data_IF_596535598114
#
_entry.id   IF_596535598114
#
_cell.length_a   1.000
_cell.length_b   1.000
_cell.length_c   1.000
_cell.angle_alpha   90.00
_cell.angle_beta   90.00
_cell.angle_gamma   90.00
#
_symmetry.space_group_name_H-M   'P 1'
#
loop_
_entity.id
_entity.type
_entity.pdbx_description
1 polymer ?
#
# COMPACT_ATOMS: atom_id res chain seq x y z
N UNK A 1 12.67 1.41 3.02
CA UNK A 1 11.82 0.05 3.82
C UNK A 1 11.64 -0.94 2.71
N UNK A 2 11.56 -2.25 3.43
CA UNK A 2 10.61 -3.32 2.36
C UNK A 2 9.56 -4.03 3.31
N UNK A 3 8.37 -4.29 2.74
CA UNK A 3 7.60 -5.16 3.55
C UNK A 3 7.68 -6.24 2.36
N UNK A 4 7.14 -7.61 3.42
CA UNK A 4 7.30 -8.75 2.60
C UNK A 4 5.86 -9.62 3.47
N UNK A 5 5.34 -10.27 2.26
CA UNK A 5 3.96 -11.00 2.34
C UNK A 5 4.47 -12.31 2.82
N UNK A 6 4.36 -12.30 4.18
CA UNK A 6 4.53 -14.33 4.97
C UNK A 6 3.39 -15.01 5.14
N UNK A 7 3.87 -16.09 5.24
CA UNK A 7 3.06 -16.88 5.87
C UNK A 7 3.07 -17.13 7.34
N UNK A 8 2.13 -17.91 7.73
CA UNK A 8 2.45 -18.08 9.51
C UNK A 8 3.76 -18.62 10.25
N UNK A 9 4.77 -19.51 9.54
CA UNK A 9 5.81 -19.67 9.96
C UNK A 9 7.19 -18.66 9.11
N UNK A 10 6.37 -17.70 8.41
CA UNK A 10 7.78 -16.98 8.25
C UNK A 10 8.11 -16.97 7.04
N UNK A 11 7.73 -17.75 6.11
CA UNK A 11 8.14 -17.78 4.96
C UNK A 11 7.63 -17.25 3.69
N UNK A 12 8.34 -16.34 3.03
CA UNK A 12 8.27 -15.29 2.12
C UNK A 12 7.18 -16.18 1.31
N UNK A 13 5.80 -15.45 0.94
CA UNK A 13 4.86 -15.46 -0.26
C UNK A 13 5.20 -15.23 -1.71
N UNK A 14 6.10 -15.81 -2.52
CA UNK A 14 6.49 -14.73 -3.89
C UNK A 14 5.52 -14.76 -4.98
N UNK A 15 4.50 -15.41 -5.03
CA UNK A 15 3.61 -16.03 -5.89
C UNK A 15 2.65 -14.58 -5.30
N UNK A 16 2.08 -13.50 -5.62
CA UNK A 16 1.36 -12.87 -5.51
C UNK A 16 0.75 -11.60 -6.12
N UNK A 17 -0.01 -10.95 -6.52
CA UNK A 17 -0.32 -9.85 -7.25
C UNK A 17 -1.13 -8.57 -6.14
N UNK A 18 -0.73 -8.20 -5.23
CA UNK A 18 -1.10 -7.47 -4.51
C UNK A 18 -0.41 -6.36 -4.12
N UNK A 19 -1.15 -5.68 -3.25
CA UNK A 19 -0.17 -3.86 -3.18
C UNK A 19 -0.38 -3.67 -2.03
N UNK A 20 0.71 -3.29 -1.37
CA UNK A 20 0.83 -2.91 -0.19
C UNK A 20 0.74 -1.64 0.10
N UNK A 21 -0.30 -0.76 1.44
CA UNK A 21 -0.42 0.73 1.17
C UNK A 21 0.65 0.55 2.24
N UNK A 22 1.72 1.91 2.90
CA UNK A 22 2.41 1.98 3.66
C UNK A 22 1.72 3.70 3.97
N UNK A 23 2.13 3.26 5.49
CA UNK A 23 1.64 4.52 6.20
C UNK A 23 2.95 5.28 7.23
N UNK A 24 3.30 6.13 7.01
CA UNK A 24 4.38 6.51 7.93
C UNK A 24 3.81 7.91 8.91
N UNK A 25 4.64 7.75 10.22
CA UNK A 25 3.97 8.89 10.77
C UNK A 25 5.35 9.86 11.90
N UNK A 26 4.97 10.82 12.13
CA UNK A 26 6.47 11.06 12.88
C UNK A 26 7.05 11.62 12.08
N UNK A 27 8.70 11.80 12.54
CA UNK A 27 9.41 12.48 11.58
C UNK A 27 10.05 11.98 10.04
N UNK A 28 9.15 11.50 9.47
CA UNK A 28 9.39 11.09 8.12
C UNK A 28 7.96 10.88 7.06
N UNK A 29 8.84 11.15 5.78
CA UNK A 29 7.30 10.84 4.91
C UNK A 29 8.08 10.30 3.60
N UNK A 30 7.10 9.76 3.19
CA UNK A 30 7.22 8.83 1.84
C UNK A 30 7.46 9.63 0.72
N UNK A 31 8.52 9.31 -0.12
CA UNK A 31 8.82 9.65 -1.22
C UNK A 31 8.02 8.92 -2.38
N UNK A 32 7.26 9.74 -3.16
CA UNK A 32 6.57 8.95 -4.26
C UNK A 32 5.10 9.14 -3.93
N UNK A 33 3.93 9.28 -4.68
CA UNK A 33 2.65 8.62 -4.56
C UNK A 33 2.08 7.32 -5.63
N UNK A 34 0.79 7.63 -5.59
CA UNK A 34 0.39 6.49 -7.01
C UNK A 34 0.47 6.58 -7.94
N UNK A 35 0.69 7.67 -8.74
CA UNK A 35 1.37 8.01 -9.99
C UNK A 35 2.61 7.63 -10.69
N UNK A 36 3.27 7.02 -9.32
CA UNK A 36 4.88 6.24 -9.77
C UNK A 36 5.00 5.03 -9.07
N UNK A 37 3.26 4.18 -8.73
CA UNK A 37 3.26 3.22 -8.05
C UNK A 37 4.56 2.94 -6.79
N UNK A 38 4.36 4.25 -6.17
CA UNK A 38 5.28 4.34 -4.81
C UNK A 38 4.38 3.81 -3.62
N UNK A 39 3.12 4.20 -3.42
CA UNK A 39 2.24 4.22 -2.65
C UNK A 39 0.86 4.05 -2.60
N UNK A 40 -0.08 3.44 -2.90
CA UNK A 40 0.26 1.79 -3.00
C UNK A 40 1.13 1.37 -3.70
N UNK A 41 2.35 0.02 -3.45
CA UNK A 41 2.86 -0.29 -4.49
C UNK A 41 2.77 -1.67 -4.56
N UNK A 42 2.67 -1.94 -6.19
CA UNK A 42 2.67 -3.44 -6.60
C UNK A 42 3.96 -4.33 -5.80
N UNK A 43 3.05 -5.64 -5.56
CA UNK A 43 4.44 -6.72 -4.75
C UNK A 43 4.63 -7.29 -6.01
N UNK A 44 6.00 -7.53 -5.91
CA UNK A 44 7.01 -8.13 -7.05
C UNK A 44 7.85 -8.99 -5.88
N UNK A 45 7.37 -10.61 -6.37
CA UNK A 45 8.27 -11.87 -5.93
C UNK A 45 8.11 -11.59 -3.85
N UNK A 46 7.07 -11.12 -4.07
CA UNK A 46 6.43 -11.12 -2.70
C UNK A 46 7.12 -10.27 -1.73
N UNK A 47 7.66 -8.99 -2.18
CA UNK A 47 8.24 -7.84 -1.39
C UNK A 47 7.47 -6.26 -2.13
N UNK A 48 7.36 -5.58 -1.40
CA UNK A 48 7.48 -3.89 -2.02
C UNK A 48 8.25 -3.11 -1.38
N UNK A 49 9.11 -2.24 -1.78
CA UNK A 49 9.87 -1.47 -1.21
C UNK A 49 9.19 0.24 -1.34
N UNK A 50 9.17 0.79 -0.10
CA UNK A 50 8.96 1.92 0.16
C UNK A 50 10.32 3.53 0.81
N UNK A 51 10.46 4.02 -0.24
CA UNK A 51 10.90 4.93 0.22
C UNK A 51 10.83 5.91 1.09
N UNK A 52 11.27 6.63 2.16
CA UNK A 52 11.22 7.49 2.96
C UNK A 52 12.33 8.25 3.33
N UNK A 53 11.55 9.80 3.69
CA UNK A 53 12.75 10.38 3.78
C UNK A 53 12.06 10.70 5.42
N UNK A 54 13.48 11.20 6.42
CA UNK A 54 13.24 11.87 7.16
C UNK A 54 13.19 13.34 7.21
N UNK A 55 12.58 14.12 8.33
CA UNK A 55 12.46 15.47 8.51
C UNK A 55 13.71 15.95 9.05
N UNK A 56 14.01 17.30 9.01
CA UNK A 56 14.97 17.77 9.44
C UNK A 56 15.17 17.75 10.68
N UNK A 57 13.52 17.40 11.64
CA UNK A 57 13.67 17.69 12.74
C UNK A 57 14.21 15.72 13.27
N UNK A 58 15.16 15.93 14.37
CA UNK A 58 15.15 14.46 15.25
C UNK A 58 14.18 13.55 15.62
N UNK A 59 13.97 12.50 15.68
CA UNK A 59 12.52 12.29 16.22
C UNK A 59 12.51 10.69 15.44
N UNK A 60 11.32 10.05 16.28
CA UNK A 60 10.89 8.48 15.61
C UNK A 60 9.84 8.75 14.21
N UNK A 61 10.13 7.51 13.65
CA UNK A 61 9.31 7.54 12.54
C UNK A 61 8.59 5.77 12.53
N UNK A 62 7.41 6.53 12.65
CA UNK A 62 6.51 4.85 12.75
C UNK A 62 6.37 4.17 11.39
N UNK A 63 6.59 3.58 10.54
CA UNK A 63 5.96 2.77 9.54
C UNK A 63 5.45 1.71 9.71
N UNK A 64 4.03 1.70 8.74
CA UNK A 64 3.05 0.56 9.46
C UNK A 64 3.13 -0.04 7.76
N UNK A 65 3.03 -1.06 7.03
CA UNK A 65 2.74 -1.93 5.72
C UNK A 65 1.16 -2.39 6.17
N UNK A 66 0.48 -2.37 4.93
CA UNK A 66 -0.86 -3.40 4.80
C UNK A 66 -1.08 -3.43 3.63
N UNK A 67 -1.51 -4.72 3.15
CA UNK A 67 -1.82 -5.55 2.37
C UNK A 67 -2.96 -4.68 1.64
N UNK A 68 -3.90 -4.51 0.56
CA UNK A 68 -4.22 -4.19 -0.39
C UNK A 68 -5.05 -5.28 -0.78
N UNK A 69 -5.94 -6.29 0.04
CA UNK A 69 -6.55 -7.67 -0.13
C UNK A 69 -8.18 -7.50 -0.24
N UNK A 70 -8.49 -8.45 -1.65
CA UNK A 70 -9.77 -8.72 -1.22
C UNK A 70 -10.29 -10.44 -0.93
N UNK A 71 -10.49 -10.73 0.19
CA UNK A 71 -10.26 -11.50 0.62
C UNK A 71 -11.11 -11.85 2.28
N UNK A 72 -11.60 -13.03 2.58
CA UNK A 72 -12.18 -12.89 3.95
C UNK A 72 -11.12 -13.03 5.31
N UNK A 73 -9.54 -13.27 4.44
CA UNK A 73 -9.10 -12.88 5.73
C UNK A 73 -7.42 -11.55 5.13
N UNK A 74 -7.70 -11.05 6.01
CA UNK A 74 -6.71 -10.15 6.01
C UNK A 74 -5.53 -10.64 6.42
N UNK A 75 -4.26 -9.65 5.61
CA UNK A 75 -3.60 -10.35 6.46
C UNK A 75 -3.12 -9.43 7.66
N UNK A 76 -2.30 -9.75 8.85
CA UNK A 76 -2.06 -8.51 9.86
C UNK A 76 -0.91 -7.81 9.31
N UNK A 77 -1.11 -6.45 9.25
CA UNK A 77 -0.27 -5.20 9.30
C UNK A 77 1.33 -5.50 10.04
N UNK A 78 2.10 -4.93 9.12
CA UNK A 78 3.59 -5.03 9.93
C UNK A 78 4.07 -3.57 10.38
N UNK A 79 4.60 -3.79 11.22
CA UNK A 79 4.95 -2.19 11.89
C UNK A 79 6.34 -2.27 11.67
N UNK A 80 7.34 -1.16 11.80
CA UNK A 80 8.30 -1.08 11.71
C UNK A 80 8.97 0.53 12.59
N UNK A 81 9.28 0.95 14.00
CA UNK A 81 9.55 2.01 14.50
C UNK A 81 11.07 1.93 14.18
N UNK A 82 11.28 3.33 13.53
CA UNK A 82 12.85 4.09 13.25
C UNK A 82 13.00 5.10 13.98
N UNK A 83 14.00 5.50 14.69
CA UNK A 83 14.48 6.81 15.16
C UNK A 83 16.15 7.73 14.21
N UNK A 84 15.21 8.76 13.67
CA UNK A 84 16.29 9.57 13.24
C UNK A 84 17.09 10.52 14.57
N UNK A 85 18.42 10.78 13.88
CA UNK A 85 19.25 11.58 14.77
C UNK A 85 19.67 12.75 14.15
N UNK A 86 20.14 13.89 15.31
CA UNK A 86 20.77 15.10 14.73
C UNK A 86 21.83 14.44 13.59
N UNK A 87 22.30 15.53 12.99
CA UNK A 87 23.17 15.04 11.83
C UNK A 87 24.50 15.84 12.79
N UNK A 88 25.49 15.49 12.22
CA UNK A 88 26.95 15.16 12.68
C UNK A 88 27.50 16.85 12.38
N UNK A 89 27.06 17.13 10.94
CA UNK A 89 27.56 18.59 10.63
C UNK A 89 25.70 19.18 10.07
N UNK A 90 26.23 20.68 9.84
CA UNK A 90 25.09 21.38 9.34
C UNK A 90 24.60 20.92 8.09
N UNK A 91 23.19 21.22 8.43
CA UNK A 91 22.35 20.84 7.52
C UNK A 91 22.43 22.14 6.32
N UNK A 92 22.61 21.46 4.94
CA UNK A 92 22.96 22.97 4.11
C UNK A 92 21.11 22.71 3.70
N UNK A 93 20.02 22.94 3.16
CA UNK A 93 18.84 22.92 2.91
C UNK A 93 18.33 24.37 2.75
N UNK A 94 17.62 24.27 1.78
CA UNK A 94 16.42 25.50 1.08
C UNK A 94 15.62 25.83 2.19
N UNK A 95 14.91 26.75 2.73
CA UNK A 95 14.13 27.14 3.55
C UNK A 95 12.50 26.99 3.26
N UNK A 96 12.69 26.80 1.65
CA UNK A 96 11.64 26.20 0.97
C UNK A 96 10.87 25.09 1.21
N UNK A 97 12.32 24.19 1.34
CA UNK A 97 11.74 22.94 1.87
C UNK A 97 11.35 22.44 2.84
N UNK A 98 11.78 22.99 3.99
CA UNK A 98 10.90 23.51 5.24
C UNK A 98 9.42 23.74 5.70
N UNK A 99 9.46 24.78 4.40
CA UNK A 99 7.84 24.95 4.38
C UNK A 99 6.70 23.88 3.82
N UNK A 100 7.65 22.71 3.38
CA UNK A 100 7.02 21.83 2.87
C UNK A 100 5.79 20.61 4.08
N UNK A 101 4.91 20.69 3.99
CA UNK A 101 3.48 20.26 4.85
C UNK A 101 4.46 18.83 5.25
N UNK A 102 4.35 19.01 6.97
CA UNK A 102 4.44 17.14 6.99
C UNK A 102 3.65 16.40 6.53
N UNK A 103 4.09 14.95 6.44
CA UNK A 103 3.14 14.00 5.78
C UNK A 103 2.32 13.82 6.51
N UNK A 104 2.12 13.89 7.91
CA UNK A 104 0.77 13.68 8.47
C UNK A 104 0.01 14.18 8.43
N UNK A 105 0.09 15.25 7.70
CA UNK A 105 -0.88 16.82 7.42
C UNK A 105 -1.57 16.42 6.09
N UNK A 106 -0.76 15.99 5.35
CA UNK A 106 -1.44 15.74 3.64
C UNK A 106 -1.97 14.39 3.47
N UNK A 107 -1.65 13.62 4.67
CA UNK A 107 -2.70 12.21 4.85
C UNK A 107 -3.97 12.33 5.00
N UNK A 108 -5.05 12.32 4.55
CA UNK A 108 -6.36 12.16 5.07
C UNK A 108 -6.64 10.40 4.33
N UNK A 109 -7.00 9.61 5.66
CA UNK A 109 -6.95 8.46 5.34
C UNK A 109 -8.57 8.03 4.32
N UNK A 110 -9.21 9.24 4.30
CA UNK A 110 -10.61 9.38 3.76
C UNK A 110 -10.39 9.56 2.02
N UNK A 111 -9.53 10.06 1.95
CA UNK A 111 -8.76 9.91 0.05
C UNK A 111 -7.95 8.66 -0.64
N UNK A 112 -8.43 7.74 -1.03
CA UNK A 112 -8.72 6.77 -1.51
C UNK A 112 -7.42 7.32 -2.56
N UNK A 113 -6.55 6.47 -3.12
CA UNK A 113 -5.18 7.21 -3.95
C UNK A 113 -5.91 6.43 -5.53
N UNK A 114 -5.79 6.82 -6.84
CA UNK A 114 -6.55 6.82 -7.85
C UNK A 114 -5.81 5.46 -8.13
N UNK A 115 -4.75 4.43 -8.00
CA UNK A 115 -4.45 3.25 -7.59
C UNK A 115 -5.32 2.08 -7.02
N UNK A 116 -5.71 2.74 -5.71
CA UNK A 116 -7.08 2.57 -4.87
C UNK A 116 -8.54 1.77 -5.71
N UNK A 117 -8.69 3.65 -6.59
CA UNK A 117 -9.93 3.55 -7.29
C UNK A 117 -10.00 2.36 -8.44
N UNK A 118 -8.70 2.78 -9.08
CA UNK A 118 -8.31 1.93 -9.96
C UNK A 118 -8.58 0.51 -9.74
N UNK A 119 -8.31 0.05 -8.74
CA UNK A 119 -8.48 -1.79 -8.10
C UNK A 119 -9.48 -1.84 -7.99
N UNK A 120 -10.80 -0.90 -7.17
CA UNK A 120 -11.76 -1.15 -6.52
C UNK A 120 -12.60 -0.95 -7.85
N UNK A 121 -12.33 -0.39 -9.23
CA UNK A 121 -13.26 -0.24 -10.69
C UNK A 121 -12.93 -1.88 -11.19
N UNK A 122 -11.65 -2.56 -10.75
CA UNK A 122 -11.25 -3.59 -11.70
C UNK A 122 -11.89 -4.79 -11.23
N UNK A 123 -12.10 -4.73 -9.64
CA UNK A 123 -12.43 -5.53 -8.62
C UNK A 123 -14.09 -5.82 -9.04
N UNK A 124 -14.86 -4.35 -9.58
CA UNK A 124 -16.26 -4.82 -9.61
C UNK A 124 -16.42 -4.97 -11.44
N UNK A 125 -15.84 -4.60 -11.95
CA UNK A 125 -15.68 -5.39 -13.17
C UNK A 125 -15.57 -6.85 -13.30
N UNK A 126 -14.62 -6.99 -12.76
CA UNK A 126 -14.49 -8.85 -12.34
C UNK A 126 -15.83 -9.46 -11.96
N UNK A 127 -16.11 -8.60 -10.59
CA UNK A 127 -17.11 -9.42 -10.10
C UNK A 127 -18.79 -9.71 -11.15
N UNK A 128 -18.47 -8.69 -11.35
CA UNK A 128 -19.63 -8.39 -12.86
C UNK A 128 -19.19 -9.45 -13.87
N UNK A 129 -18.80 -9.69 -14.37
CA UNK A 129 -17.96 -10.59 -15.12
C UNK A 129 -18.16 -12.09 -14.83
N UNK A 130 -17.92 -12.89 -13.19
CA UNK A 130 -18.09 -13.78 -12.78
C UNK A 130 -19.58 -13.80 -12.32
N UNK A 131 -20.74 -12.45 -12.02
CA UNK A 131 -22.01 -13.04 -11.99
C UNK A 131 -22.88 -13.13 -13.10
N UNK A 132 -22.27 -12.57 -14.40
CA UNK A 132 -22.85 -13.07 -15.41
C UNK A 132 -22.58 -14.48 -16.13
N UNK A 133 -21.44 -14.87 -15.68
CA UNK A 133 -20.63 -16.49 -15.97
C UNK A 133 -22.13 -17.18 -15.17
N UNK A 134 -21.99 -17.15 -13.92
CA UNK A 134 -23.17 -17.83 -12.84
C UNK A 134 -24.33 -17.97 -13.48
N UNK A 135 -24.85 -16.36 -14.00
CA UNK A 135 -26.04 -16.55 -14.62
C UNK A 135 -26.67 -17.21 -15.81
N UNK A 136 -25.69 -16.83 -17.28
CA UNK A 136 -25.38 -17.92 -18.06
C UNK A 136 -25.37 -19.48 -17.38
N UNK A 137 -24.48 -19.72 -16.71
CA UNK A 137 -24.34 -21.79 -16.51
C UNK A 137 -25.88 -22.03 -15.88
N UNK A 138 -26.85 -20.66 -15.42
CA UNK A 138 -27.89 -21.42 -14.74
C UNK A 138 -28.93 -21.58 -15.93
N UNK A 139 -28.95 -20.80 -16.89
CA UNK A 139 -29.59 -20.35 -17.77
C UNK A 139 -29.08 -21.87 -18.98
N UNK A 140 -27.86 -22.15 -19.33
CA UNK A 140 -27.91 -23.39 -19.53
C UNK A 140 -28.20 -24.28 -19.02
N UNK A 141 -28.25 -24.58 -17.78
CA UNK A 141 -28.65 -25.50 -16.75
C UNK A 141 -30.37 -25.65 -17.37
N UNK A 142 -30.87 -24.98 -17.27
CA UNK A 142 -32.52 -24.96 -17.15
C UNK A 142 -32.69 -25.16 -18.21
N UNK A 143 -32.30 -24.85 -19.39
CA UNK A 143 -32.75 -25.32 -21.40
C UNK A 143 -32.32 -26.95 -20.71
N UNK A 144 -31.39 -27.39 -20.79
CA UNK A 144 -31.23 -28.98 -20.45
C UNK A 144 -31.88 -29.75 -19.89
N UNK A 145 -32.95 -29.54 -19.11
CA UNK A 145 -33.93 -30.07 -18.60
C UNK A 145 -35.31 -29.97 -18.97
N UNK A 146 -35.38 -29.53 -19.90
CA UNK A 146 -36.78 -29.66 -20.94
C UNK A 146 -36.49 -30.46 -22.02
#
# INVERSE_FOLDING_TARGET
VVAEITDKNGNVKRLNNYYIKFFVEGEGRILGGANVLANPAPVKWGSAPVLIQSTTTPGKIKVRASVLFEGSQMPVSGELELTSSAPMYPLIFDKKEEALPKPSESFSMDKKSDAELELERRRRELNELKLKEVEQQQTDFGEKVD
#
